data_IF_062307291298
#
_entry.id   IF_062307291298
#
_cell.length_a   1.000
_cell.length_b   1.000
_cell.length_c   1.000
_cell.angle_alpha   90.00
_cell.angle_beta   90.00
_cell.angle_gamma   90.00
#
_symmetry.space_group_name_H-M   'P 1'
#
loop_
_entity.id
_entity.type
_entity.pdbx_description
1 polymer ?
#
# COMPACT_ATOMS: atom_id res chain seq x y z
N UNK A 1 -6.56 11.43 6.22
CA UNK A 1 -7.33 12.20 7.10
C UNK A 1 -8.75 12.21 6.78
N UNK A 2 -9.74 11.77 6.94
CA UNK A 2 -10.91 11.88 6.94
C UNK A 2 -11.67 12.59 7.64
N UNK A 3 -12.05 14.06 7.35
CA UNK A 3 -13.14 15.32 7.99
C UNK A 3 -14.46 15.66 8.11
N UNK A 4 -14.92 15.31 8.72
CA UNK A 4 -16.25 15.86 8.99
C UNK A 4 -16.25 17.16 10.45
N UNK A 5 -16.54 18.50 9.36
CA UNK A 5 -17.03 19.55 10.60
C UNK A 5 -18.65 19.74 11.16
N UNK A 6 -19.21 19.54 12.38
CA UNK A 6 -20.21 20.11 13.05
C UNK A 6 -20.47 21.36 12.74
N UNK A 7 -21.75 21.68 11.88
CA UNK A 7 -22.34 23.33 11.90
C UNK A 7 -23.82 22.81 12.24
N UNK A 8 -24.11 23.47 13.21
CA UNK A 8 -25.77 24.18 13.73
C UNK A 8 -26.26 25.33 12.69
N UNK A 9 -26.36 24.81 11.32
CA UNK A 9 -26.74 25.49 10.24
C UNK A 9 -27.30 25.05 8.86
N UNK A 10 -28.47 24.14 9.27
CA UNK A 10 -29.35 23.16 8.26
C UNK A 10 -28.98 23.88 6.28
N UNK A 11 -27.44 23.67 5.96
CA UNK A 11 -27.37 23.10 4.57
C UNK A 11 -27.06 22.07 4.26
N UNK A 12 -27.72 20.58 3.68
CA UNK A 12 -27.21 20.42 3.21
C UNK A 12 -26.14 20.14 1.91
N UNK A 13 -25.02 20.45 2.38
CA UNK A 13 -24.02 20.60 1.21
C UNK A 13 -23.34 19.12 1.49
N UNK A 14 -23.47 18.19 0.48
CA UNK A 14 -22.78 17.09 0.23
C UNK A 14 -21.40 17.48 0.63
N UNK A 15 -21.02 17.55 2.08
CA UNK A 15 -19.72 17.67 2.55
C UNK A 15 -18.49 15.95 1.96
N UNK A 16 -17.94 16.10 1.21
CA UNK A 16 -17.14 15.02 0.97
C UNK A 16 -16.07 14.83 1.61
N UNK A 17 -15.62 13.15 2.05
CA UNK A 17 -14.26 13.28 2.63
C UNK A 17 -13.31 13.19 1.92
N UNK A 18 -12.14 14.34 2.33
CA UNK A 18 -11.45 14.98 1.70
C UNK A 18 -10.13 14.82 2.70
N UNK A 19 -9.10 13.88 1.81
CA UNK A 19 -7.66 13.76 2.20
C UNK A 19 -6.78 14.94 2.29
N UNK A 20 -6.02 15.52 3.30
CA UNK A 20 -4.84 16.62 3.32
C UNK A 20 -4.04 15.72 3.72
N UNK A 21 -2.83 16.23 3.61
CA UNK A 21 -1.80 15.91 3.49
C UNK A 21 -0.69 17.18 3.41
N UNK A 22 0.06 17.05 4.95
CA UNK A 22 0.89 18.80 5.59
C UNK A 22 2.57 18.08 5.42
N UNK A 23 3.21 18.99 4.85
CA UNK A 23 4.59 19.09 4.90
C UNK A 23 5.28 19.74 5.70
N UNK A 24 6.40 19.82 6.60
CA UNK A 24 6.95 20.59 7.57
C UNK A 24 8.33 20.39 7.22
N UNK A 25 9.23 21.70 6.80
CA UNK A 25 10.84 21.53 7.29
C UNK A 25 11.23 21.16 8.52
N UNK A 26 12.47 20.82 8.76
CA UNK A 26 13.21 19.96 9.67
C UNK A 26 12.77 21.01 10.98
N UNK A 27 12.28 22.25 10.93
CA UNK A 27 11.82 22.86 12.67
C UNK A 27 11.03 21.87 12.60
N UNK A 28 10.17 21.52 12.06
CA UNK A 28 8.82 21.08 11.68
C UNK A 28 7.72 22.38 12.22
N UNK A 29 6.20 21.65 12.58
CA UNK A 29 5.00 22.87 12.61
C UNK A 29 5.61 24.01 13.62
N UNK A 30 5.09 25.31 13.33
CA UNK A 30 5.31 26.16 14.33
C UNK A 30 3.98 26.42 15.64
N UNK A 31 3.11 25.88 15.38
CA UNK A 31 1.99 25.40 16.61
C UNK A 31 2.01 23.76 16.65
N UNK A 32 3.06 22.87 16.63
CA UNK A 32 2.88 21.88 16.97
C UNK A 32 1.56 21.42 18.12
N UNK A 33 1.27 21.82 18.89
CA UNK A 33 0.29 21.63 20.16
C UNK A 33 -0.93 21.90 19.64
N UNK A 34 -1.18 22.72 19.14
CA UNK A 34 -2.55 23.09 18.50
C UNK A 34 -2.94 21.80 17.48
N UNK A 35 -1.87 21.77 16.50
CA UNK A 35 -1.41 20.45 15.25
C UNK A 35 -1.78 19.31 16.47
N UNK A 36 -1.27 18.94 17.48
CA UNK A 36 -1.91 17.66 18.07
C UNK A 36 -3.45 17.25 18.86
N UNK A 37 -3.42 18.33 19.35
CA UNK A 37 -4.99 18.74 19.63
C UNK A 37 -5.89 18.02 18.65
N UNK A 38 -5.70 19.07 18.00
CA UNK A 38 -6.59 18.57 16.86
C UNK A 38 -6.39 17.02 16.15
N UNK A 39 -5.63 16.68 15.75
CA UNK A 39 -5.11 15.01 15.49
C UNK A 39 -5.07 14.43 16.40
N UNK A 40 -5.24 14.53 17.78
CA UNK A 40 -5.78 13.90 18.72
C UNK A 40 -7.65 13.61 18.69
N UNK A 41 -8.10 14.70 18.35
CA UNK A 41 -9.71 15.01 18.40
C UNK A 41 -10.47 14.06 16.84
N UNK A 42 -9.15 14.22 15.60
CA UNK A 42 -9.71 13.21 14.92
C UNK A 42 -9.56 11.55 15.34
N UNK A 43 -8.31 11.24 15.62
CA UNK A 43 -8.09 9.78 16.41
C UNK A 43 -8.93 9.39 17.13
N UNK A 44 -9.73 10.34 18.32
CA UNK A 44 -10.87 9.57 18.93
C UNK A 44 -11.96 9.54 17.86
N UNK A 45 -12.18 10.59 17.08
CA UNK A 45 -13.56 10.02 16.30
C UNK A 45 -13.15 8.92 15.11
N UNK A 46 -12.04 8.44 14.82
CA UNK A 46 -11.72 7.52 14.34
C UNK A 46 -11.84 6.67 15.42
N UNK A 47 -11.52 6.44 16.28
CA UNK A 47 -12.06 5.59 17.71
C UNK A 47 -13.43 5.17 17.84
N UNK A 48 -14.35 6.17 17.97
CA UNK A 48 -15.36 6.07 18.62
C UNK A 48 -16.46 5.35 16.99
N UNK A 49 -15.77 6.30 15.87
CA UNK A 49 -16.26 5.15 14.83
C UNK A 49 -15.89 3.80 14.40
N UNK A 50 -14.85 3.62 14.69
CA UNK A 50 -14.20 2.13 14.61
C UNK A 50 -15.38 1.51 15.59
N UNK A 51 -15.43 1.68 17.16
CA UNK A 51 -16.13 1.13 18.12
C UNK A 51 -17.46 0.58 17.76
N UNK A 52 -18.64 1.51 16.80
CA UNK A 52 -19.77 1.90 16.11
C UNK A 52 -19.68 1.22 15.22
N UNK A 53 -18.82 0.43 14.20
CA UNK A 53 -18.23 -0.29 13.54
C UNK A 53 -18.59 -1.78 13.65
N UNK A 54 -17.90 -1.57 14.92
CA UNK A 54 -17.70 -3.54 15.43
C UNK A 54 -19.18 -3.79 16.56
N UNK A 55 -19.81 -2.86 16.83
CA UNK A 55 -21.19 -2.68 17.55
C UNK A 55 -22.23 -3.42 16.57
N UNK A 56 -22.13 -2.52 14.81
CA UNK A 56 -23.06 -2.90 13.98
C UNK A 56 -22.84 -3.89 13.57
N UNK A 57 -21.29 -4.68 13.73
CA UNK A 57 -20.98 -6.21 13.09
C UNK A 57 -21.81 -7.44 14.02
N UNK A 58 -21.33 -7.12 15.47
CA UNK A 58 -21.89 -7.52 16.44
C UNK A 58 -23.57 -7.64 16.49
N UNK A 59 -24.53 -6.79 16.35
CA UNK A 59 -25.81 -7.18 15.86
C UNK A 59 -25.99 -7.97 14.60
N UNK A 60 -24.92 -7.98 13.86
CA UNK A 60 -25.44 -8.57 12.59
C UNK A 60 -24.74 -10.00 12.71
N UNK A 61 -24.43 -10.75 13.81
CA UNK A 61 -24.27 -12.04 14.58
C UNK A 61 -22.58 -12.34 14.07
N UNK A 62 -21.99 -11.16 13.71
CA UNK A 62 -20.21 -11.33 13.46
C UNK A 62 -19.26 -10.81 15.05
N UNK A 63 -19.27 -11.76 16.01
CA UNK A 63 -18.76 -11.48 16.83
C UNK A 63 -17.18 -11.05 17.00
N UNK A 64 -17.02 -10.04 16.90
CA UNK A 64 -15.98 -9.32 16.91
C UNK A 64 -15.79 -8.04 18.05
N UNK A 65 -14.65 -8.69 18.92
CA UNK A 65 -13.87 -7.70 20.19
C UNK A 65 -13.16 -6.46 20.01
N UNK A 66 -13.56 -5.79 20.33
CA UNK A 66 -13.03 -3.92 20.58
C UNK A 66 -11.32 -4.25 20.58
N UNK A 67 -10.88 -5.07 22.09
CA UNK A 67 -9.52 -5.03 21.89
C UNK A 67 -8.52 -5.72 21.06
N UNK A 68 -9.34 -6.78 20.19
CA UNK A 68 -8.69 -7.41 19.01
C UNK A 68 -8.11 -6.52 17.42
N UNK A 69 -9.46 -5.21 17.17
CA UNK A 69 -9.29 -4.17 16.68
C UNK A 69 -8.42 -3.37 17.19
N UNK A 70 -8.11 -3.37 18.01
CA UNK A 70 -7.35 -2.24 19.00
C UNK A 70 -5.82 -2.58 18.61
N UNK A 71 -5.67 -4.11 18.97
CA UNK A 71 -4.26 -4.69 19.12
C UNK A 71 -3.90 -4.84 17.91
N UNK A 72 -4.51 -4.71 16.65
CA UNK A 72 -4.32 -4.79 14.94
C UNK A 72 -3.92 -3.53 14.67
N UNK A 73 -4.34 -2.22 14.80
CA UNK A 73 -4.56 -0.74 14.37
C UNK A 73 -3.18 -0.34 15.81
N UNK A 74 -2.49 -0.89 16.80
CA UNK A 74 -1.65 -0.45 17.51
C UNK A 74 -1.66 0.70 17.80
N UNK A 75 -0.45 1.02 18.89
CA UNK A 75 -0.94 2.25 20.03
C UNK A 75 -0.82 3.62 18.85
N UNK A 76 -1.35 4.89 19.42
CA UNK A 76 -1.44 6.34 18.70
C UNK A 76 -1.98 6.17 17.46
N UNK A 77 -2.51 4.82 16.64
CA UNK A 77 -2.97 4.94 15.49
C UNK A 77 -4.33 4.97 15.10
N UNK A 78 -4.86 5.96 14.44
CA UNK A 78 -6.20 6.14 14.02
C UNK A 78 -7.25 4.41 13.24
N UNK A 79 -7.80 3.85 14.28
CA UNK A 79 -8.09 3.09 14.21
C UNK A 79 -9.44 3.20 13.02
N UNK A 80 -9.69 1.88 11.63
CA UNK A 80 -10.13 2.20 10.36
C UNK A 80 -10.74 0.86 10.08
N UNK A 81 -11.32 0.64 8.64
CA UNK A 81 -11.98 0.00 8.15
C UNK A 81 -10.73 -0.94 7.41
N UNK A 82 -9.46 -0.81 7.31
CA UNK A 82 -8.54 -1.69 7.35
C UNK A 82 -8.52 -2.63 8.24
N UNK A 83 -8.57 -2.13 9.52
CA UNK A 83 -8.30 -2.47 10.58
C UNK A 83 -9.36 -3.38 11.37
N UNK A 84 -10.87 -3.12 10.95
CA UNK A 84 -11.80 -4.15 11.35
C UNK A 84 -12.08 -4.97 10.33
N UNK A 85 -11.48 -4.98 9.25
CA UNK A 85 -11.49 -6.04 8.32
C UNK A 85 -10.91 -7.19 8.68
N UNK A 86 -9.40 -6.40 8.87
CA UNK A 86 -8.44 -7.62 9.43
C UNK A 86 -8.69 -8.60 10.54
N UNK A 87 -8.95 -7.51 11.63
CA UNK A 87 -9.73 -8.33 12.61
C UNK A 87 -10.80 -9.60 12.45
N UNK A 88 -11.84 -9.19 11.48
CA UNK A 88 -12.44 -10.29 11.00
C UNK A 88 -12.11 -11.18 10.19
N UNK A 89 -11.04 -11.18 9.72
CA UNK A 89 -10.40 -12.29 8.97
C UNK A 89 -9.55 -13.03 9.98
N UNK A 90 -8.79 -12.60 10.92
CA UNK A 90 -8.41 -13.30 11.70
C UNK A 90 -9.36 -13.74 12.91
N UNK A 91 -10.70 -13.76 13.69
CA UNK A 91 -11.41 -13.97 13.94
C UNK A 91 -12.23 -15.17 13.14
N UNK A 92 -12.10 -15.22 12.34
CA UNK A 92 -12.74 -16.05 11.24
C UNK A 92 -13.97 -16.42 11.30
N UNK A 93 -14.45 -14.57 11.24
CA UNK A 93 -15.97 -14.24 10.95
C UNK A 93 -16.05 -14.09 9.71
N UNK A 94 -15.13 -13.91 8.98
CA UNK A 94 -15.50 -13.78 7.61
C UNK A 94 -14.98 -14.95 7.02
N UNK A 95 -15.90 -16.00 6.42
CA UNK A 95 -15.62 -16.77 5.50
C UNK A 95 -14.19 -16.93 4.85
N UNK A 96 -13.38 -18.24 4.82
CA UNK A 96 -12.73 -17.95 3.27
C UNK A 96 -13.18 -16.95 2.33
N UNK A 97 -12.35 -15.77 1.94
CA UNK A 97 -12.74 -15.59 0.63
C UNK A 97 -13.24 -16.70 -0.36
N UNK A 98 -14.48 -16.53 -1.33
CA UNK A 98 -14.29 -17.48 -1.85
C UNK A 98 -13.47 -17.57 -3.20
N UNK A 99 -13.31 -18.89 -3.48
CA UNK A 99 -12.08 -18.98 -4.77
C UNK A 99 -12.76 -18.40 -5.60
N UNK A 100 -11.80 -17.26 -6.45
CA UNK A 100 -11.94 -16.51 -7.52
C UNK A 100 -12.64 -17.66 -8.76
N UNK A 101 -13.10 -18.71 -9.03
CA UNK A 101 -13.74 -19.40 -9.63
C UNK A 101 -15.43 -19.35 -9.06
N UNK A 102 -15.58 -19.75 -7.65
CA UNK A 102 -16.96 -19.59 -7.78
C UNK A 102 -17.79 -18.42 -7.58
N UNK A 103 -16.88 -17.10 -7.43
CA UNK A 103 -16.87 -16.05 -8.13
C UNK A 103 -17.55 -15.54 -8.94
N UNK A 104 -16.76 -16.08 -10.19
CA UNK A 104 -17.20 -16.47 -11.39
C UNK A 104 -18.40 -16.97 -11.48
N UNK A 105 -18.46 -18.45 -11.33
CA UNK A 105 -19.71 -18.88 -11.49
C UNK A 105 -20.91 -17.96 -10.67
N UNK A 106 -20.86 -17.61 -9.55
CA UNK A 106 -21.90 -16.58 -8.87
C UNK A 106 -22.70 -15.58 -9.84
N UNK A 107 -21.69 -14.90 -10.68
CA UNK A 107 -21.26 -13.72 -11.49
C UNK A 107 -22.53 -14.21 -12.66
N UNK A 108 -21.98 -15.22 -13.14
CA UNK A 108 -22.60 -15.55 -14.72
C UNK A 108 -23.87 -16.16 -14.37
N UNK A 109 -24.24 -17.34 -13.29
CA UNK A 109 -25.22 -17.64 -12.65
C UNK A 109 -26.52 -16.82 -12.72
N UNK A 110 -25.95 -15.52 -12.09
CA UNK A 110 -26.99 -13.80 -11.91
C UNK A 110 -26.75 -13.28 -13.59
N UNK A 111 -26.37 -13.59 -14.07
CA UNK A 111 -26.55 -13.18 -15.63
C UNK A 111 -25.46 -12.06 -15.90
N UNK A 112 -24.42 -12.19 -14.80
CA UNK A 112 -23.66 -11.24 -14.93
C UNK A 112 -22.26 -11.39 -15.60
N UNK A 113 -21.45 -10.20 -15.85
CA UNK A 113 -19.85 -10.35 -16.83
C UNK A 113 -18.61 -10.20 -15.55
N UNK A 114 -18.28 -11.30 -15.54
CA UNK A 114 -16.90 -11.29 -14.69
C UNK A 114 -16.11 -10.98 -15.42
N UNK A 115 -15.17 -10.02 -14.88
CA UNK A 115 -14.03 -9.44 -15.09
C UNK A 115 -13.19 -9.36 -14.86
N UNK A 116 -11.72 -10.40 -14.87
CA UNK A 116 -10.34 -9.71 -14.08
C UNK A 116 -9.84 -8.35 -14.06
N UNK A 117 -9.46 -7.82 -13.13
CA UNK A 117 -8.92 -6.72 -12.53
C UNK A 117 -7.12 -7.12 -12.38
N UNK A 118 -6.67 -5.79 -13.31
CA UNK A 118 -5.10 -5.57 -12.70
C UNK A 118 -4.39 -7.01 -13.15
N UNK A 119 -4.45 -7.99 -13.86
CA UNK A 119 -3.60 -9.28 -13.76
C UNK A 119 -2.47 -9.15 -13.87
N UNK A 120 -1.45 -7.74 -14.38
CA UNK A 120 -0.09 -7.63 -13.71
C UNK A 120 -0.01 -7.64 -12.77
N UNK A 121 -0.77 -7.56 -11.59
CA UNK A 121 -0.54 -7.71 -9.80
C UNK A 121 -0.37 -9.00 -9.90
N UNK A 122 -0.29 -10.04 -11.04
CA UNK A 122 -0.59 -11.82 -10.86
C UNK A 122 1.32 -11.95 -10.76
N UNK A 123 1.55 -12.92 -10.19
CA UNK A 123 2.58 -13.87 -10.31
C UNK A 123 2.93 -14.46 -11.02
N UNK A 124 1.84 -15.50 -11.49
CA UNK A 124 2.09 -16.34 -12.60
C UNK A 124 0.69 -15.89 -13.35
N UNK A 125 0.09 -15.16 -14.23
CA UNK A 125 -0.81 -14.56 -14.98
C UNK A 125 -1.53 -15.91 -15.68
N UNK A 126 -0.55 -15.97 -16.87
CA UNK A 126 -1.04 -17.22 -18.25
C UNK A 126 -1.71 -18.26 -16.97
N UNK A 127 -0.88 -19.13 -16.54
CA UNK A 127 -1.68 -20.03 -15.31
C UNK A 127 -2.98 -19.55 -14.65
N UNK A 128 -3.35 -18.53 -14.21
CA UNK A 128 -4.46 -18.55 -13.44
C UNK A 128 -5.51 -17.88 -14.14
N UNK A 129 -5.01 -17.06 -15.42
CA UNK A 129 -6.10 -16.62 -16.49
C UNK A 129 -6.33 -17.40 -17.20
N UNK A 130 -5.88 -19.10 -17.63
CA UNK A 130 -6.15 -19.79 -18.23
C UNK A 130 -7.42 -20.62 -17.19
N UNK A 131 -6.72 -20.39 -16.28
CA UNK A 131 -7.85 -21.36 -14.92
C UNK A 131 -9.14 -20.63 -14.38
N UNK A 132 -9.27 -19.45 -15.05
CA UNK A 132 -10.39 -18.43 -14.57
C UNK A 132 -11.10 -18.81 -15.90
N UNK A 133 -10.47 -18.52 -17.10
CA UNK A 133 -11.45 -18.97 -18.43
C UNK A 133 -12.55 -20.15 -18.02
N UNK A 134 -11.63 -21.09 -17.74
CA UNK A 134 -12.16 -22.32 -17.41
C UNK A 134 -13.27 -22.61 -16.61
N UNK A 135 -13.50 -21.41 -15.70
CA UNK A 135 -14.15 -21.21 -14.96
C UNK A 135 -15.29 -20.68 -15.33
N UNK A 136 -15.38 -19.70 -16.68
CA UNK A 136 -16.47 -18.86 -17.24
C UNK A 136 -15.76 -17.53 -16.99
N UNK A 137 -15.01 -17.25 -16.67
CA UNK A 137 -14.11 -15.35 -17.19
C UNK A 137 -14.70 -15.36 -18.46
N UNK A 138 -15.42 -14.16 -18.18
CA UNK A 138 -15.53 -13.34 -20.06
C UNK A 138 -14.51 -12.09 -20.07
N UNK A 139 -13.98 -11.60 -19.49
CA UNK A 139 -12.94 -10.55 -19.84
C UNK A 139 -11.85 -10.50 -18.80
N UNK A 140 -10.77 -9.29 -19.35
CA UNK A 140 -10.07 -8.90 -18.07
C UNK A 140 -9.22 -7.34 -18.68
N UNK A 141 -8.78 -6.35 -17.97
CA UNK A 141 -8.15 -5.54 -18.28
C UNK A 141 -6.81 -5.29 -18.97
N UNK A 142 -6.60 -4.79 -19.79
CA UNK A 142 -5.76 -5.38 -20.90
C UNK A 142 -5.24 -3.59 -21.37
N UNK A 143 -6.18 -2.22 -21.28
CA UNK A 143 -5.91 -1.60 -20.98
C UNK A 143 -5.76 -0.76 -19.57
N UNK A 144 -4.10 0.14 -19.42
CA UNK A 144 -4.39 1.05 -18.21
C UNK A 144 -4.13 2.25 -18.55
N UNK A 145 -4.01 3.44 -17.66
CA UNK A 145 -3.70 4.24 -17.88
C UNK A 145 -2.65 5.23 -18.60
N UNK A 146 -1.39 4.61 -18.46
CA UNK A 146 -0.42 5.04 -19.49
C UNK A 146 -0.73 3.44 -21.29
N UNK A 147 -1.72 2.96 -20.91
CA UNK A 147 -1.98 2.55 -22.68
C UNK A 147 -2.16 0.87 -22.21
N UNK A 148 -2.49 0.70 -23.70
CA UNK A 148 -2.64 -0.80 -24.14
C UNK A 148 -1.02 -2.08 -23.71
N UNK A 149 -1.45 -3.11 -23.10
CA UNK A 149 -0.64 -4.01 -22.43
C UNK A 149 -0.36 -5.15 -23.57
N UNK A 150 0.25 -4.98 -24.59
CA UNK A 150 0.09 -6.00 -25.67
C UNK A 150 0.49 -7.29 -25.46
N UNK A 151 0.95 -7.92 -24.39
CA UNK A 151 1.28 -9.28 -23.78
C UNK A 151 -0.45 -10.14 -23.13
N UNK A 152 -0.90 -8.95 -22.45
CA UNK A 152 -2.31 -9.53 -21.84
C UNK A 152 -3.48 -9.29 -23.14
N UNK A 153 -3.05 -8.23 -23.90
CA UNK A 153 -4.14 -8.11 -25.28
C UNK A 153 -3.96 -9.42 -26.02
N UNK A 154 -2.22 -10.00 -26.32
CA UNK A 154 -2.54 -11.16 -27.05
C UNK A 154 -3.22 -12.58 -26.19
N UNK A 155 -2.97 -12.67 -24.86
CA UNK A 155 -3.50 -13.83 -23.77
C UNK A 155 -4.90 -13.53 -24.20
N UNK A 156 -5.64 -12.01 -23.81
CA UNK A 156 -7.27 -12.24 -23.95
C UNK A 156 -7.39 -12.20 -25.34
N UNK A 157 -6.93 -12.40 -26.50
CA UNK A 157 -7.22 -13.16 -27.72
C UNK A 157 -7.21 -13.94 -27.85
N UNK A 158 -6.17 -15.19 -27.16
CA UNK A 158 -6.14 -16.32 -27.28
C UNK A 158 -7.05 -17.25 -26.42
N UNK A 159 -7.38 -16.63 -25.58
CA UNK A 159 -8.51 -17.27 -24.22
C UNK A 159 -9.91 -16.75 -24.91
N UNK A 160 -10.12 -15.97 -25.98
CA UNK A 160 -11.55 -15.36 -26.46
C UNK A 160 -12.02 -14.69 -25.10
N UNK A 161 -11.35 -13.87 -24.17
CA UNK A 161 -11.72 -12.92 -23.64
C UNK A 161 -12.22 -11.52 -23.88
N UNK A 162 -12.87 -10.78 -23.40
CA UNK A 162 -13.16 -9.61 -23.86
C UNK A 162 -12.22 -8.27 -23.07
N UNK A 163 -11.79 -7.19 -23.92
CA UNK A 163 -10.62 -6.49 -23.70
C UNK A 163 -11.24 -5.43 -22.85
N UNK A 164 -11.21 -5.19 -21.54
CA UNK A 164 -11.86 -3.59 -20.76
C UNK A 164 -10.31 -2.91 -20.05
N UNK A 165 -10.67 -1.86 -19.58
CA UNK A 165 -9.95 -1.08 -19.20
C UNK A 165 -10.09 -0.27 -18.10
N UNK A 166 -9.47 -0.34 -16.92
CA UNK A 166 -9.57 0.65 -16.01
C UNK A 166 -8.77 1.55 -15.60
N UNK A 167 -8.63 2.85 -14.84
CA UNK A 167 -7.69 3.91 -14.92
C UNK A 167 -6.91 3.39 -13.35
N UNK A 168 -7.27 2.37 -12.71
CA UNK A 168 -7.36 2.05 -11.25
C UNK A 168 -6.32 3.05 -10.36
N UNK A 169 -7.44 4.20 -10.57
CA UNK A 169 -7.18 5.42 -10.31
C UNK A 169 -6.94 5.38 -8.46
N UNK A 170 -5.41 5.89 -8.61
CA UNK A 170 -4.93 5.77 -7.20
C UNK A 170 -4.46 7.26 -6.89
N UNK A 171 -4.13 8.20 -8.11
CA UNK A 171 -3.29 9.47 -8.41
C UNK A 171 -2.84 10.36 -7.99
N UNK A 172 -3.25 10.29 -6.28
CA UNK A 172 -1.78 11.08 -4.85
C UNK A 172 -0.95 10.47 -4.59
N UNK A 173 -1.20 9.29 -4.69
CA UNK A 173 -0.06 8.26 -3.79
C UNK A 173 1.46 8.07 -4.30
N UNK A 174 1.27 7.70 -5.66
CA UNK A 174 2.24 7.58 -6.47
C UNK A 174 3.53 8.17 -6.63
N UNK A 175 3.32 10.04 -7.27
CA UNK A 175 4.16 10.68 -7.10
C UNK A 175 4.99 11.15 -5.54
N UNK A 176 4.18 10.90 -4.62
CA UNK A 176 4.37 11.54 -3.33
C UNK A 176 5.53 10.50 -2.82
N UNK A 177 5.23 9.08 -2.92
CA UNK A 177 6.13 8.07 -2.49
C UNK A 177 7.62 7.96 -3.38
N UNK A 178 7.21 8.21 -4.62
CA UNK A 178 8.65 8.27 -5.73
C UNK A 178 9.70 9.67 -5.24
N UNK A 179 8.65 10.82 -4.92
CA UNK A 179 9.77 11.78 -4.41
C UNK A 179 10.48 11.19 -3.07
N UNK A 180 9.74 11.23 -2.52
CA UNK A 180 10.12 10.25 -1.09
C UNK A 180 11.44 9.40 -0.80
N UNK A 181 11.20 8.82 -1.84
CA UNK A 181 12.38 7.47 -2.22
C UNK A 181 13.84 8.53 -2.50
N UNK A 182 13.28 9.39 -3.45
CA UNK A 182 14.30 9.67 -4.22
C UNK A 182 14.92 10.88 -3.27
N UNK A 183 14.11 12.02 -2.24
CA UNK A 183 15.24 12.51 -1.27
C UNK A 183 15.74 12.03 -0.61
N UNK A 184 15.73 10.85 0.27
CA UNK A 184 15.67 9.25 0.91
C UNK A 184 17.66 9.22 -0.01
N UNK A 185 17.13 8.89 -0.78
CA UNK A 185 18.41 8.58 -1.92
C UNK A 185 19.49 9.85 -2.15
N UNK A 186 18.85 10.63 -2.08
CA UNK A 186 20.04 11.96 -2.45
C UNK A 186 20.43 12.37 -1.00
N UNK A 187 20.00 12.63 -0.17
CA UNK A 187 20.79 12.58 1.62
C UNK A 187 21.77 11.71 1.86
N UNK A 188 21.65 10.89 1.31
CA UNK A 188 22.32 9.66 1.38
C UNK A 188 23.98 9.92 0.15
N UNK A 189 23.02 10.00 -1.00
CA UNK A 189 24.19 10.31 -1.65
C UNK A 189 25.16 11.70 -1.38
N UNK A 190 24.77 12.74 -0.92
CA UNK A 190 25.56 13.71 -0.21
C UNK A 190 25.79 13.64 1.37
N UNK A 191 25.70 12.66 2.31
CA UNK A 191 26.17 12.21 3.05
C UNK A 191 25.98 10.53 3.68
N UNK A 192 26.50 9.94 3.26
CA UNK A 192 26.99 8.89 3.44
C UNK A 192 27.18 8.07 4.83
N UNK A 193 26.06 8.81 5.64
CA UNK A 193 26.09 8.38 7.03
C UNK A 193 25.17 7.01 7.57
N UNK A 194 25.44 6.52 8.57
CA UNK A 194 24.56 5.57 9.54
C UNK A 194 23.23 5.76 9.39
N UNK A 195 22.68 7.45 9.91
CA UNK A 195 21.45 7.97 10.06
C UNK A 195 21.21 7.58 8.21
N UNK A 196 21.54 8.31 7.65
CA UNK A 196 20.88 8.24 6.53
C UNK A 196 20.73 6.89 5.87
N UNK A 197 21.48 5.94 6.39
CA UNK A 197 21.48 4.68 5.94
C UNK A 197 20.37 3.42 6.62
N UNK A 198 20.25 4.06 7.80
CA UNK A 198 18.98 3.71 9.11
C UNK A 198 17.58 4.22 8.03
N UNK A 199 17.66 5.33 7.33
CA UNK A 199 16.45 5.89 6.77
C UNK A 199 16.15 5.32 5.46
N UNK A 200 17.24 4.74 4.99
CA UNK A 200 17.03 3.66 3.57
C UNK A 200 16.52 2.07 4.46
N UNK A 201 17.19 1.52 5.30
CA UNK A 201 16.49 0.52 5.71
C UNK A 201 15.30 0.19 6.43
N UNK A 202 14.46 1.45 7.07
CA UNK A 202 13.48 1.49 7.40
C UNK A 202 12.45 0.97 6.36
N UNK A 203 12.65 1.05 5.13
CA UNK A 203 11.09 1.24 4.36
C UNK A 203 11.56 -0.71 3.79
N UNK A 204 12.54 -0.83 3.70
CA UNK A 204 12.92 -2.77 3.08
C UNK A 204 11.92 -3.09 4.31
N UNK A 205 11.09 -3.77 3.59
CA UNK A 205 10.77 -5.30 4.97
C UNK A 205 11.78 -5.65 5.73
N UNK A 206 10.60 -6.25 7.06
CA UNK A 206 11.97 -6.52 8.11
C UNK A 206 12.67 -7.80 7.67
N UNK A 207 12.25 -8.13 6.31
CA UNK A 207 13.26 -9.70 5.97
C UNK A 207 14.82 -9.39 5.26
N UNK A 208 15.08 -8.39 5.19
CA UNK A 208 16.52 -7.86 4.98
C UNK A 208 17.51 -8.78 5.63
N UNK A 209 17.78 -8.94 6.88
CA UNK A 209 18.34 -9.16 7.97
C UNK A 209 18.11 -10.81 8.43
N UNK A 210 17.30 -11.41 8.15
CA UNK A 210 17.05 -12.60 8.19
C UNK A 210 17.52 -13.87 7.52
N UNK A 211 18.79 -13.96 7.72
CA UNK A 211 19.52 -14.86 6.95
C UNK A 211 20.45 -14.47 5.51
N UNK A 212 21.55 -14.29 6.14
CA UNK A 212 23.10 -13.59 4.75
C UNK A 212 24.01 -13.19 5.26
N UNK A 213 25.11 -13.11 4.68
CA UNK A 213 26.47 -13.14 5.24
C UNK A 213 26.82 -11.60 5.09
N UNK A 214 27.38 -10.75 5.82
CA UNK A 214 27.62 -9.30 6.09
C UNK A 214 27.83 -8.90 4.58
N UNK A 215 26.49 -8.52 4.38
CA UNK A 215 26.12 -7.45 2.79
C UNK A 215 27.06 -6.20 3.06
N UNK A 216 27.42 -5.47 1.78
CA UNK A 216 28.13 -4.33 1.53
C UNK A 216 26.68 -3.17 1.51
N UNK A 217 27.03 -2.08 2.05
CA UNK A 217 26.52 -1.18 2.39
C UNK A 217 25.28 -0.46 0.51
N UNK A 218 26.27 -0.97 -0.03
CA UNK A 218 26.20 -1.12 -1.62
C UNK A 218 24.74 -1.91 -2.16
N UNK A 219 25.09 -3.01 -1.69
CA UNK A 219 24.34 -4.39 -2.15
C UNK A 219 22.82 -4.15 -1.17
N UNK A 220 23.08 -4.15 -0.18
CA UNK A 220 21.94 -3.50 0.63
C UNK A 220 20.61 -2.35 0.18
N UNK A 221 21.42 -1.25 -0.55
CA UNK A 221 20.89 -0.24 -1.38
C UNK A 221 20.20 -0.83 -2.59
N UNK A 222 21.11 -1.38 -3.08
CA UNK A 222 20.40 -1.89 -4.43
C UNK A 222 19.49 -3.21 -4.56
N UNK A 223 19.63 -3.61 -3.06
CA UNK A 223 18.32 -4.55 -2.41
C UNK A 223 17.13 -4.06 -2.45
N UNK A 224 17.54 -2.74 -1.77
CA UNK A 224 16.38 -1.52 -1.35
C UNK A 224 15.49 -0.97 -2.81
N UNK A 225 16.53 -0.55 -3.81
CA UNK A 225 15.81 -0.09 -4.72
C UNK A 225 15.61 -1.43 -5.82
N UNK A 226 15.71 -2.46 -5.22
CA UNK A 226 14.55 -3.34 -6.07
C UNK A 226 13.76 -3.56 -5.45
N UNK A 227 13.48 -3.50 -4.33
CA UNK A 227 12.09 -3.59 -3.51
C UNK A 227 11.22 -2.32 -3.61
N UNK A 228 11.16 -1.12 -4.12
CA UNK A 228 10.27 -0.31 -3.69
C UNK A 228 10.15 0.10 -5.01
N UNK A 229 11.32 -0.12 -6.81
CA UNK A 229 10.96 0.54 -7.47
C UNK A 229 10.85 -0.37 -8.30
N UNK A 230 9.38 -0.67 -8.88
CA UNK A 230 8.72 -0.84 -10.35
C UNK A 230 10.13 -0.71 -11.81
N UNK A 231 9.62 -1.60 -12.60
CA UNK A 231 10.51 -1.80 -13.13
C UNK A 231 10.71 -0.29 -14.10
N UNK A 232 9.24 0.40 -14.53
CA UNK A 232 9.02 1.68 -14.98
C UNK A 232 9.78 2.89 -14.24
N UNK A 233 9.59 3.02 -12.50
CA UNK A 233 10.46 3.82 -12.00
C UNK A 233 11.82 3.60 -11.94
N UNK A 234 12.12 2.70 -12.05
CA UNK A 234 13.85 2.35 -11.92
C UNK A 234 14.27 2.82 -13.39
N UNK A 235 13.27 2.70 -14.49
CA UNK A 235 13.98 3.48 -15.95
C UNK A 235 13.58 5.08 -15.96
N UNK A 236 13.79 5.88 -14.77
CA UNK A 236 13.11 7.05 -14.66
C UNK A 236 14.49 7.61 -15.06
N UNK A 237 14.78 8.60 -15.98
CA UNK A 237 16.04 9.35 -15.85
C UNK A 237 16.81 9.87 -14.24
N UNK A 238 15.80 10.39 -13.43
CA UNK A 238 16.34 11.12 -12.33
C UNK A 238 16.79 9.87 -11.57
N UNK A 239 15.92 8.74 -11.36
CA UNK A 239 16.49 7.34 -10.57
C UNK A 239 18.20 7.06 -11.31
N UNK A 240 18.19 6.91 -12.68
CA UNK A 240 19.11 6.36 -12.91
C UNK A 240 20.69 7.36 -12.75
N UNK A 241 20.21 9.37 -12.61
CA UNK A 241 21.34 9.53 -12.03
C UNK A 241 21.54 9.63 -10.85
N UNK A 242 20.72 9.18 -9.97
CA UNK A 242 20.66 8.89 -8.38
C UNK A 242 21.93 7.72 -7.91
N UNK A 243 21.16 6.44 -8.99
CA UNK A 243 21.95 5.32 -8.81
C UNK A 243 23.36 5.47 -9.25
N UNK A 244 23.49 6.17 -10.19
CA UNK A 244 24.83 6.64 -10.76
C UNK A 244 25.46 7.49 -9.78
N UNK A 245 25.27 8.48 -8.84
CA UNK A 245 26.32 9.10 -8.28
C UNK A 245 26.23 8.00 -6.99
N UNK A 246 25.18 7.40 -6.30
CA UNK A 246 25.46 6.13 -5.65
C UNK A 246 26.61 5.41 -5.35
N UNK A 247 26.81 4.35 -6.99
CA UNK A 247 27.88 3.75 -7.76
C UNK A 247 29.00 4.43 -7.55
N UNK A 248 29.18 5.35 -7.34
CA UNK A 248 30.35 6.28 -7.21
C UNK A 248 31.22 6.61 -5.77
N UNK A 249 30.38 5.97 -4.41
CA UNK A 249 30.34 6.60 -3.28
C UNK A 249 31.36 5.47 -2.96
N UNK A 250 32.92 5.16 -2.49
CA UNK A 250 33.57 4.29 -1.64
C UNK A 250 33.55 4.75 -0.43
N UNK A 251 32.97 3.67 -0.19
CA UNK A 251 32.84 3.15 1.64
C UNK A 251 33.96 2.60 2.40
N UNK A 252 34.34 2.98 3.33
CA UNK A 252 35.40 2.91 4.38
C UNK A 252 34.93 1.67 5.41
N UNK A 253 35.61 0.71 4.58
CA UNK A 253 35.05 -0.96 5.75
C UNK A 253 35.28 -0.68 7.09
N UNK A 254 34.22 -0.44 8.05
CA UNK A 254 33.57 -0.78 9.27
C UNK A 254 32.52 -1.43 9.00
N UNK A 255 33.36 -2.58 9.90
CA UNK A 255 32.41 -3.31 10.02
C UNK A 255 31.02 -3.18 11.25
N UNK A 256 29.89 -3.08 10.47
CA UNK A 256 28.47 -2.64 11.24
C UNK A 256 28.03 -3.76 11.94
N UNK A 257 28.49 -4.09 13.70
CA UNK A 257 27.96 -4.86 14.26
C UNK A 257 26.54 -3.41 14.84
N UNK A 258 25.11 -3.90 14.40
CA UNK A 258 24.06 -3.03 14.72
C UNK A 258 23.48 -3.94 16.16
N UNK A 259 23.01 -2.99 17.22
CA UNK A 259 22.44 -3.52 18.33
C UNK A 259 21.17 -4.35 17.99
N UNK A 260 20.78 -5.65 18.53
CA UNK A 260 19.91 -6.15 18.71
C UNK A 260 18.83 -5.38 19.62
N UNK A 261 18.33 -4.65 19.74
CA UNK A 261 17.08 -4.10 20.67
C UNK A 261 15.91 -5.24 20.87
N UNK A 262 16.03 -5.70 21.84
CA UNK A 262 15.46 -6.60 22.08
C UNK A 262 14.00 -6.32 23.06
N UNK A 263 12.92 -5.93 22.39
CA UNK A 263 11.56 -6.12 23.00
C UNK A 263 10.52 -5.54 22.66
#
# INVERSE_FOLDING_TARGET
MIWHQDNSSGESGLEEPVHIFAYYSSCGPTRSEELEKLLANIRDGSVLRAKNMVSKLNKLKLPLKWEHVAKIAGMGVAPGRLHVARAMVEAGVLGSEPLAEEAIQLISNTGGVAVLAHPWALKNPVAIIRRLKEAGLHGMEVYRSDGKLVAYSDLADGYGLLKLGGSDYHGRARPIWCRAIRDILESYAEEPSDSNLAKITRFGRTRILKGGSPMSSKDLIDRCLSLWLTNEVGQNAEFKAIRLKLSNISINQGGLQVPIESK
#
